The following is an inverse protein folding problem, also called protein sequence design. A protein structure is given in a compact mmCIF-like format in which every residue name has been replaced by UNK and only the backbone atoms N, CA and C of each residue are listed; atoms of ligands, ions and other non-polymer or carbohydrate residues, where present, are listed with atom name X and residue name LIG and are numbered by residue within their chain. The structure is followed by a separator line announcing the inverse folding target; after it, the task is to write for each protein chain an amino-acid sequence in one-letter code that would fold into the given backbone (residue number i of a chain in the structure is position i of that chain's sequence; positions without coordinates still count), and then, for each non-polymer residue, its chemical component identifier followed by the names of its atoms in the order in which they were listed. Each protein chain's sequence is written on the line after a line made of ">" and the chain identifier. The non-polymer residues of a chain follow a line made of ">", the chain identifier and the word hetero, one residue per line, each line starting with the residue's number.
data_IF_178595375750
#
_entry.id   IF_178595375750
#
_cell.length_a   1.000
_cell.length_b   1.000
_cell.length_c   1.000
_cell.angle_alpha   90.00
_cell.angle_beta   90.00
_cell.angle_gamma   90.00
#
_symmetry.space_group_name_H-M   'P 1'
#
loop_
_entity.id
_entity.type
_entity.pdbx_description
1 polymer ?
#
# COMPACT_ATOMS: atom_id res chain seq x y z
N UNK A 1 6.99 13.97 -31.48
CA UNK A 1 8.37 13.56 -30.86
C UNK A 1 8.69 12.25 -31.86
N UNK A 2 10.27 12.43 -31.62
CA UNK A 2 10.60 11.23 -32.43
C UNK A 2 10.90 10.01 -32.24
N UNK A 3 9.95 9.24 -32.38
CA UNK A 3 9.59 7.47 -31.78
C UNK A 3 11.20 6.92 -31.86
N UNK A 4 11.89 7.02 -33.16
CA UNK A 4 13.22 6.35 -33.30
C UNK A 4 14.11 6.65 -32.06
N UNK A 5 14.24 8.13 -31.67
CA UNK A 5 14.86 8.87 -30.75
C UNK A 5 14.71 7.75 -29.28
N UNK A 6 13.43 8.08 -29.19
CA UNK A 6 12.75 7.59 -27.85
C UNK A 6 12.80 6.13 -27.18
N UNK A 7 12.99 5.13 -28.51
CA UNK A 7 13.35 4.04 -28.13
C UNK A 7 14.12 3.58 -28.06
N UNK A 8 15.20 4.17 -28.55
CA UNK A 8 16.74 4.32 -28.72
C UNK A 8 17.11 4.72 -27.61
N UNK A 9 16.75 5.42 -26.46
CA UNK A 9 17.02 6.57 -25.64
C UNK A 9 16.29 5.35 -23.80
N UNK A 10 15.45 4.45 -24.85
CA UNK A 10 14.39 3.56 -23.71
C UNK A 10 15.68 2.30 -23.59
N UNK A 11 15.98 1.88 -24.28
CA UNK A 11 17.06 0.82 -24.67
C UNK A 11 18.30 0.71 -24.18
N UNK A 12 18.70 2.05 -23.93
CA UNK A 12 19.84 2.81 -23.69
C UNK A 12 19.69 2.33 -21.97
N UNK A 13 18.58 3.10 -21.18
CA UNK A 13 18.56 3.60 -20.12
C UNK A 13 18.17 1.98 -19.65
N UNK A 14 17.46 0.95 -20.28
CA UNK A 14 17.06 -0.62 -19.87
C UNK A 14 18.34 -1.47 -19.79
N UNK A 15 19.14 -0.75 -20.61
CA UNK A 15 20.63 -1.73 -20.84
C UNK A 15 21.28 -1.26 -19.28
N UNK A 16 21.25 -0.48 -19.35
CA UNK A 16 21.83 0.48 -17.82
C UNK A 16 21.79 0.00 -16.79
N UNK A 17 20.18 -0.68 -16.11
CA UNK A 17 19.68 -1.46 -15.13
C UNK A 17 20.27 -2.62 -15.05
N UNK A 18 21.01 -3.13 -14.40
CA UNK A 18 21.43 -4.56 -13.97
C UNK A 18 20.12 -5.32 -13.37
N UNK A 19 19.18 -5.02 -12.47
CA UNK A 19 18.04 -5.89 -12.09
C UNK A 19 17.05 -5.78 -12.54
N UNK A 20 16.16 -6.77 -12.71
CA UNK A 20 15.47 -7.00 -13.49
C UNK A 20 14.04 -5.69 -12.74
N UNK A 21 13.81 -6.26 -11.41
CA UNK A 21 13.30 -5.01 -10.80
C UNK A 21 14.20 -4.07 -9.93
N UNK A 22 13.31 -2.77 -9.74
CA UNK A 22 14.44 -1.87 -9.35
C UNK A 22 13.10 -0.81 -8.63
N UNK A 23 13.77 -0.10 -7.20
CA UNK A 23 13.09 0.84 -6.90
C UNK A 23 13.45 2.26 -7.40
N UNK A 24 12.17 2.89 -7.82
CA UNK A 24 12.04 4.64 -8.11
C UNK A 24 12.22 5.21 -7.31
N UNK A 25 12.26 6.71 -7.31
CA UNK A 25 11.20 7.37 -6.52
C UNK A 25 10.20 8.34 -7.39
N UNK A 26 9.19 8.27 -7.41
CA UNK A 26 8.69 9.59 -8.06
C UNK A 26 8.80 11.12 -7.85
N UNK A 27 8.46 11.69 -8.66
CA UNK A 27 8.78 12.98 -9.12
C UNK A 27 7.52 13.88 -9.33
N UNK A 28 7.16 15.03 -8.66
CA UNK A 28 6.25 15.40 -8.50
C UNK A 28 5.69 16.07 -9.82
N UNK A 29 4.98 15.00 -10.52
CA UNK A 29 4.18 15.21 -11.52
C UNK A 29 3.03 16.08 -11.64
N UNK A 30 2.83 17.36 -13.13
CA UNK A 30 1.64 17.65 -13.44
C UNK A 30 0.37 17.27 -12.77
N UNK A 31 0.36 15.58 -13.13
CA UNK A 31 -0.63 14.79 -12.89
C UNK A 31 -1.16 14.51 -11.37
N UNK A 32 -0.59 15.34 -10.18
CA UNK A 32 -0.74 15.48 -9.27
C UNK A 32 0.04 13.98 -8.29
N UNK A 33 0.80 13.45 -8.83
CA UNK A 33 1.53 12.25 -7.99
C UNK A 33 2.22 12.59 -7.17
N UNK A 34 2.44 12.20 -5.71
CA UNK A 34 3.13 12.52 -5.10
C UNK A 34 4.39 11.84 -5.15
N UNK A 35 5.61 13.45 -5.27
CA UNK A 35 6.86 13.26 -4.95
C UNK A 35 7.21 12.49 -3.63
N UNK A 36 8.01 12.00 -4.10
CA UNK A 36 8.98 10.93 -3.11
C UNK A 36 8.68 9.13 -2.36
N UNK A 37 7.38 9.12 -3.24
CA UNK A 37 6.66 7.49 -3.27
C UNK A 37 7.99 6.68 -3.78
N UNK A 38 8.29 5.94 -3.17
CA UNK A 38 9.13 4.87 -3.60
C UNK A 38 8.63 3.63 -4.19
N UNK A 39 8.73 3.36 -5.11
CA UNK A 39 8.19 1.97 -5.33
C UNK A 39 8.95 1.06 -6.42
N UNK A 40 8.78 -0.42 -6.28
CA UNK A 40 9.29 -1.05 -7.11
C UNK A 40 8.77 -1.84 -8.30
N UNK A 41 9.07 -1.18 -9.26
CA UNK A 41 8.88 -1.74 -10.47
C UNK A 41 9.83 -2.61 -11.80
N UNK A 42 9.45 -3.12 -12.52
CA UNK A 42 10.22 -3.38 -13.87
C UNK A 42 11.57 -2.72 -14.42
N UNK A 43 12.48 -3.30 -15.05
CA UNK A 43 13.42 -2.61 -15.69
C UNK A 43 13.01 -1.58 -16.84
N UNK A 44 11.86 -1.90 -17.27
CA UNK A 44 11.08 -1.18 -18.92
C UNK A 44 10.57 0.13 -18.16
N UNK A 45 9.71 -0.65 -17.12
CA UNK A 45 8.76 0.94 -16.43
C UNK A 45 9.56 1.70 -16.09
N UNK A 46 11.19 1.37 -15.46
CA UNK A 46 11.75 2.23 -14.58
C UNK A 46 12.25 3.33 -15.88
N UNK A 47 12.81 2.60 -16.56
CA UNK A 47 13.51 3.31 -18.11
C UNK A 47 12.24 4.09 -18.96
N UNK A 48 11.04 3.75 -19.38
CA UNK A 48 10.01 4.68 -19.56
C UNK A 48 9.79 5.95 -18.30
N UNK A 49 9.51 5.45 -17.05
CA UNK A 49 9.13 6.51 -16.47
C UNK A 49 10.38 8.21 -15.92
N UNK A 50 11.64 7.02 -16.40
CA UNK A 50 13.05 8.06 -16.54
C UNK A 50 12.60 8.98 -17.64
N UNK A 51 12.72 8.33 -18.72
CA UNK A 51 12.39 9.14 -19.74
C UNK A 51 11.43 10.26 -20.29
N UNK A 52 10.41 9.67 -19.40
CA UNK A 52 8.85 10.80 -19.35
C UNK A 52 9.40 12.06 -18.06
N UNK A 53 10.51 11.87 -17.93
CA UNK A 53 10.87 12.34 -16.14
C UNK A 53 9.95 12.56 -15.38
N UNK A 54 9.17 11.63 -14.63
CA UNK A 54 8.43 11.29 -13.53
C UNK A 54 8.83 10.46 -12.55
N UNK A 55 10.08 9.99 -12.85
CA UNK A 55 10.59 9.21 -11.96
C UNK A 55 12.37 9.37 -11.83
N UNK A 56 12.95 8.91 -10.80
CA UNK A 56 14.29 8.84 -10.58
C UNK A 56 14.76 7.46 -10.05
N UNK A 57 15.93 6.76 -10.37
CA UNK A 57 16.15 5.78 -9.56
C UNK A 57 16.69 5.87 -8.07
N UNK A 58 16.27 5.10 -7.06
CA UNK A 58 16.04 5.38 -5.62
C UNK A 58 17.21 5.01 -5.19
N UNK A 59 17.94 6.28 -4.32
CA UNK A 59 19.15 6.53 -3.43
C UNK A 59 19.31 5.35 -2.59
N UNK A 60 20.25 5.03 -1.55
CA UNK A 60 20.23 3.66 -0.69
C UNK A 60 19.56 4.10 0.40
N UNK A 61 19.21 5.49 0.48
CA UNK A 61 18.43 5.30 1.87
C UNK A 61 17.25 5.26 1.72
N UNK A 62 16.36 5.46 0.36
CA UNK A 62 15.27 5.29 0.21
C UNK A 62 14.75 3.73 0.09
N UNK A 63 15.97 3.15 -0.60
CA UNK A 63 15.78 1.59 -0.71
C UNK A 63 15.75 1.63 0.49
N UNK A 64 16.42 1.60 1.53
CA UNK A 64 16.68 1.16 3.19
C UNK A 64 15.26 1.47 3.57
N UNK A 65 14.74 2.56 3.39
CA UNK A 65 13.46 3.20 4.05
C UNK A 65 12.15 2.27 3.18
N UNK A 66 12.11 2.14 2.75
CA UNK A 66 11.31 1.22 1.88
C UNK A 66 11.19 -0.34 1.96
N UNK A 67 12.59 -0.80 2.62
CA UNK A 67 12.59 -2.27 3.07
C UNK A 67 12.15 -2.20 4.77
N UNK A 68 12.23 -0.80 5.17
CA UNK A 68 11.67 -0.69 6.77
C UNK A 68 9.98 -1.12 6.94
N UNK A 69 9.79 -0.24 6.07
CA UNK A 69 8.25 0.31 5.70
C UNK A 69 7.57 -0.94 4.94
N UNK A 70 7.89 -1.85 3.96
CA UNK A 70 7.61 -3.17 3.72
C UNK A 70 7.23 -4.04 4.70
N UNK A 71 8.43 -4.40 5.65
CA UNK A 71 8.09 -5.35 6.92
C UNK A 71 7.18 -4.53 8.05
N UNK A 72 7.09 -3.61 8.11
CA UNK A 72 6.22 -2.64 8.84
C UNK A 72 4.56 -2.97 8.71
N UNK A 73 4.32 -2.93 7.44
CA UNK A 73 3.09 -3.02 6.46
C UNK A 73 2.70 -4.47 6.42
N UNK A 74 4.01 -5.34 6.66
CA UNK A 74 4.04 -7.04 6.57
C UNK A 74 3.13 -7.71 7.83
N UNK A 75 3.69 -6.89 9.01
CA UNK A 75 3.56 -7.45 10.58
C UNK A 75 2.01 -6.81 10.80
N UNK A 76 2.12 -5.56 10.03
CA UNK A 76 0.20 -5.03 10.20
C UNK A 76 -0.66 -6.01 9.69
N UNK A 77 -0.05 -6.16 8.30
CA UNK A 77 -1.52 -7.08 7.89
C UNK A 77 -1.26 -8.11 8.29
N UNK A 78 -0.38 -8.98 8.83
CA UNK A 78 -0.28 -10.12 9.66
C UNK A 78 -1.29 -10.37 10.97
N UNK A 79 -1.00 -8.89 11.66
CA UNK A 79 -1.95 -8.76 12.69
C UNK A 79 -3.26 -8.84 12.38
N UNK A 80 -3.51 -7.69 11.35
CA UNK A 80 -4.52 -7.99 10.85
C UNK A 80 -5.49 -8.93 10.22
N UNK A 81 -4.96 -10.02 10.19
CA UNK A 81 -5.50 -11.10 9.23
C UNK A 81 -5.56 -11.97 10.92
N UNK A 82 -4.71 -12.00 11.48
CA UNK A 82 -5.30 -12.64 12.44
C UNK A 82 -6.55 -12.48 14.02
N UNK A 83 -6.16 -10.74 13.32
CA UNK A 83 -7.73 -10.16 14.11
C UNK A 83 -9.06 -10.39 13.48
N UNK A 84 -8.83 -10.66 12.01
CA UNK A 84 -10.11 -10.98 11.59
C UNK A 84 -10.81 -12.90 11.53
N UNK A 85 -9.30 -13.28 11.83
CA UNK A 85 -9.96 -14.47 12.23
C UNK A 85 -10.33 -15.02 13.44
N UNK A 86 -9.55 -14.22 14.34
CA UNK A 86 -10.64 -14.50 15.93
C UNK A 86 -11.88 -13.70 15.62
N UNK A 87 -12.29 -12.83 15.36
CA UNK A 87 -13.68 -11.80 15.08
C UNK A 87 -14.51 -12.94 14.00
N UNK A 88 -14.06 -13.59 12.55
CA UNK A 88 -14.62 -14.63 11.98
C UNK A 88 -15.14 -16.01 13.13
N UNK A 89 -14.13 -16.55 14.04
CA UNK A 89 -14.44 -17.38 14.99
C UNK A 89 -14.95 -17.29 16.36
N UNK A 90 -15.65 -16.05 17.24
CA UNK A 90 -16.39 -15.72 18.10
C UNK A 90 -18.19 -15.46 17.47
N UNK A 91 -18.05 -15.16 15.92
CA UNK A 91 -19.86 -14.92 15.11
C UNK A 91 -19.58 -16.13 14.98
N UNK A 92 -19.13 -17.26 14.93
CA UNK A 92 -19.20 -18.80 14.35
C UNK A 92 -19.63 -19.88 15.25
N UNK A 93 -19.28 -19.70 16.55
CA UNK A 93 -19.54 -19.94 17.90
C UNK A 93 -21.26 -19.58 18.01
N UNK A 94 -21.71 -21.10 17.49
CA UNK A 94 -23.86 -21.00 17.56
C UNK A 94 -24.51 -20.61 19.08
N UNK A 95 -23.25 -20.58 20.62
CA UNK A 95 -23.86 -20.19 21.47
C UNK A 95 -23.62 -19.09 22.14
N UNK A 96 -23.32 -17.90 21.29
CA UNK A 96 -23.32 -16.25 21.77
C UNK A 96 -25.01 -15.94 21.38
N UNK A 97 -25.65 -16.25 22.08
CA UNK A 97 -27.24 -16.09 22.38
C UNK A 97 -27.23 -14.93 23.28
N UNK A 98 -28.02 -14.01 23.00
CA UNK A 98 -28.64 -12.69 23.66
C UNK A 98 -28.02 -11.62 24.04
N UNK A 99 -28.07 -10.22 23.20
CA UNK A 99 -27.94 -9.11 23.46
C UNK A 99 -28.91 -9.02 24.94
N UNK A 100 -28.75 -9.12 26.48
CA UNK A 100 -28.98 -8.51 27.25
C UNK A 100 -30.26 -7.50 27.30
N UNK A 101 -31.51 -8.55 27.64
CA UNK A 101 -32.77 -7.63 28.52
C UNK A 101 -32.20 -6.66 29.53
N UNK A 102 -32.74 -5.41 28.88
CA UNK A 102 -32.66 -4.03 29.91
C UNK A 102 -34.35 -3.79 30.59
N UNK A 103 -34.00 -4.97 31.71
CA UNK A 103 -35.20 -4.97 32.83
C UNK A 103 -35.13 -3.10 33.61
N UNK A 104 -35.32 -2.71 33.17
CA UNK A 104 -36.82 -1.26 33.92
C UNK A 104 -36.97 -1.59 34.39
N UNK A 105 -37.27 -1.92 35.54
CA UNK A 105 -38.17 -1.72 36.89
C UNK A 105 -37.85 -0.62 37.93
N UNK A 106 -38.47 0.09 37.58
CA UNK A 106 -39.12 1.05 39.01
C UNK A 106 -39.27 2.71 38.53
N UNK A 107 -40.70 2.98 38.80
CA UNK A 107 -41.86 3.21 39.67
C UNK A 107 -42.89 3.93 39.36
N UNK A 108 -43.86 4.24 40.63
CA UNK A 108 -45.31 4.28 40.58
C UNK A 108 -46.33 5.17 40.17
N UNK A 109 -47.33 4.23 39.61
CA UNK A 109 -48.87 4.59 40.10
C UNK A 109 -49.23 6.20 40.66
N UNK A 110 -49.85 6.45 40.12
CA UNK A 110 -50.92 7.55 40.31
C UNK A 110 -52.30 7.34 39.27
N UNK A 111 -53.43 6.95 39.83
CA UNK A 111 -55.09 6.78 39.61
C UNK A 111 -55.41 7.87 38.64
N UNK A 112 -56.63 7.32 37.86
CA UNK A 112 -57.84 7.60 37.51
C UNK A 112 -58.94 6.37 37.27
#
# INVERSE_FOLDING_TARGET
>A
MDLKQYFRRLREIENGIADSYVLIASLETPDGGKAGMVTEVSRYTAAKMIIEGRAVLATEKQKEAHAAQQEAVRKAAEKAAMAKRVQLAILADPDVDSPVAKKNSDSPVARK
#
